data_IF_079395108534
#
_entry.id   IF_079395108534
#
_cell.length_a   1.000
_cell.length_b   1.000
_cell.length_c   1.000
_cell.angle_alpha   90.00
_cell.angle_beta   90.00
_cell.angle_gamma   90.00
#
_symmetry.space_group_name_H-M   'P 1'
#
loop_
_entity.id
_entity.type
_entity.pdbx_description
1 polymer ?
#
# COMPACT_ATOMS: atom_id res chain seq x y z
N UNK A 1 5.54 12.53 -17.29
CA UNK A 1 6.81 12.95 -17.52
C UNK A 1 7.54 14.48 -16.78
N UNK A 2 5.98 15.15 -16.85
CA UNK A 2 6.51 16.62 -15.60
C UNK A 2 7.15 15.91 -14.38
N UNK A 3 6.04 15.20 -14.05
CA UNK A 3 6.19 14.98 -12.49
C UNK A 3 8.07 14.12 -12.19
N UNK A 4 8.61 13.63 -12.82
CA UNK A 4 10.03 13.00 -13.13
C UNK A 4 11.14 14.05 -13.00
N UNK A 5 10.79 14.35 -13.80
CA UNK A 5 12.02 15.66 -13.69
C UNK A 5 12.45 16.31 -12.52
N UNK A 6 10.65 16.84 -11.49
CA UNK A 6 10.75 17.93 -10.41
C UNK A 6 11.15 16.53 -9.54
N UNK A 7 11.98 15.57 -9.76
CA UNK A 7 12.18 14.89 -8.74
C UNK A 7 13.53 14.94 -8.17
N UNK A 8 14.10 15.25 -8.94
CA UNK A 8 15.79 15.80 -8.28
C UNK A 8 15.95 17.14 -8.13
N UNK A 9 15.38 17.94 -8.75
CA UNK A 9 14.58 19.20 -7.80
C UNK A 9 14.65 18.98 -6.77
N UNK A 10 13.40 17.97 -5.98
CA UNK A 10 13.01 17.95 -4.87
C UNK A 10 13.71 16.21 -4.62
N UNK A 11 14.79 16.59 -4.30
CA UNK A 11 15.41 15.16 -3.57
C UNK A 11 15.72 15.74 -2.29
N UNK A 12 15.15 14.75 -1.82
CA UNK A 12 15.03 15.37 0.36
C UNK A 12 16.13 15.19 0.82
N UNK A 13 16.51 15.99 0.76
CA UNK A 13 17.79 16.28 2.46
C UNK A 13 17.76 14.92 3.09
N UNK A 14 19.24 14.72 3.91
CA UNK A 14 18.97 13.56 4.70
C UNK A 14 18.09 14.04 5.95
N UNK A 15 18.63 15.48 6.38
CA UNK A 15 17.99 16.20 7.62
C UNK A 15 15.73 15.84 6.95
N UNK A 16 15.34 16.10 6.20
CA UNK A 16 13.97 15.58 5.73
C UNK A 16 13.77 14.55 5.99
N UNK A 17 14.62 13.53 5.38
CA UNK A 17 14.53 12.19 5.99
C UNK A 17 14.47 11.57 7.20
N UNK A 18 15.45 12.28 7.74
CA UNK A 18 15.59 11.60 9.36
C UNK A 18 14.15 12.65 10.20
N UNK A 19 13.85 13.84 9.69
CA UNK A 19 12.79 14.36 10.51
C UNK A 19 11.53 13.79 10.03
N UNK A 20 11.31 13.31 8.79
CA UNK A 20 9.94 12.50 8.58
C UNK A 20 9.82 10.80 9.02
N UNK A 21 11.22 10.40 9.22
CA UNK A 21 11.12 8.78 10.03
C UNK A 21 10.46 9.38 11.65
N UNK A 22 11.65 10.46 12.11
CA UNK A 22 11.40 10.36 13.76
C UNK A 22 9.94 11.73 13.95
N UNK A 23 8.97 12.29 12.64
CA UNK A 23 7.65 12.47 13.10
C UNK A 23 6.55 10.78 12.49
N UNK A 24 6.81 10.22 11.77
CA UNK A 24 6.33 8.48 12.05
C UNK A 24 6.10 7.95 12.95
N UNK A 25 7.67 7.75 13.58
CA UNK A 25 8.02 7.47 14.81
C UNK A 25 7.10 7.96 16.46
N UNK A 26 6.87 9.41 15.99
CA UNK A 26 6.46 9.85 17.09
C UNK A 26 4.65 9.67 17.04
N UNK A 27 4.12 9.62 15.71
CA UNK A 27 2.31 9.71 15.80
C UNK A 27 2.19 8.02 15.55
N UNK A 28 3.60 7.05 15.83
CA UNK A 28 2.57 5.87 16.72
C UNK A 28 3.19 5.96 18.11
N UNK A 29 4.06 6.41 18.69
CA UNK A 29 4.55 6.11 20.24
C UNK A 29 3.65 6.98 20.90
N UNK A 30 2.83 8.13 20.36
CA UNK A 30 1.55 9.30 20.66
C UNK A 30 0.75 7.98 20.80
N UNK A 31 0.40 7.04 19.98
CA UNK A 31 -1.03 6.29 19.48
C UNK A 31 -0.96 5.38 20.57
N UNK A 32 0.30 4.46 20.67
CA UNK A 32 0.65 3.35 21.56
C UNK A 32 0.62 3.70 22.78
N UNK A 33 0.92 4.94 23.46
CA UNK A 33 0.77 5.77 24.41
C UNK A 33 -1.19 5.97 25.14
N UNK A 34 -1.62 6.53 23.88
CA UNK A 34 -2.98 6.64 24.05
C UNK A 34 -4.12 5.29 24.43
N UNK A 35 -3.12 4.16 23.37
CA UNK A 35 -3.52 2.87 24.23
C UNK A 35 -3.36 1.85 25.11
N UNK A 36 -2.04 2.45 25.74
CA UNK A 36 -1.59 2.07 27.03
C UNK A 36 -2.78 2.74 27.69
N UNK A 37 -2.89 4.21 28.07
CA UNK A 37 -3.58 4.63 28.81
C UNK A 37 -5.51 3.96 29.29
N UNK A 38 -5.84 3.71 28.01
CA UNK A 38 -7.05 3.64 27.52
C UNK A 38 -7.19 1.85 28.15
N UNK A 39 -5.92 1.22 27.64
CA UNK A 39 -5.97 -0.24 28.77
C UNK A 39 -5.91 -0.34 30.08
N UNK A 40 -5.31 0.45 30.60
CA UNK A 40 -5.13 0.80 32.39
C UNK A 40 -6.34 1.12 32.42
N UNK A 41 -7.40 1.75 32.08
CA UNK A 41 -8.90 2.42 32.16
C UNK A 41 -10.06 0.69 32.54
N UNK A 42 -9.81 0.29 31.38
CA UNK A 42 -10.26 -0.74 30.95
C UNK A 42 -10.16 -2.22 31.71
N UNK A 43 -9.03 -2.36 32.33
CA UNK A 43 -8.22 -3.17 33.52
C UNK A 43 -8.72 -3.10 34.42
N UNK A 44 -8.98 -1.50 34.85
CA UNK A 44 -9.45 -1.57 36.53
C UNK A 44 -11.25 -1.31 36.46
N UNK A 45 -11.74 -1.50 35.44
CA UNK A 45 -12.92 -1.36 35.55
C UNK A 45 -13.61 -2.78 36.07
N UNK A 46 -14.48 -2.68 37.27
CA UNK A 46 -14.79 -3.24 37.41
C UNK A 46 -16.24 -4.71 37.26
N UNK A 47 -17.06 -3.76 36.50
CA UNK A 47 -18.13 -4.19 36.18
C UNK A 47 -18.11 -5.39 34.87
N UNK A 48 -16.81 -5.77 34.48
CA UNK A 48 -16.40 -6.29 33.49
C UNK A 48 -15.81 -7.50 33.49
N UNK A 49 -16.35 -8.71 33.18
CA UNK A 49 -15.62 -10.43 32.89
C UNK A 49 -13.86 -10.15 32.59
N UNK A 50 -13.25 -10.91 33.28
CA UNK A 50 -11.57 -10.59 33.07
C UNK A 50 -11.50 -10.92 30.82
N UNK A 51 -12.44 -12.22 30.70
CA UNK A 51 -12.88 -12.42 29.23
C UNK A 51 -12.93 -11.46 28.75
N UNK A 52 -13.76 -10.55 28.78
CA UNK A 52 -13.79 -9.38 27.99
C UNK A 52 -13.70 -7.86 28.37
N UNK A 53 -12.16 -8.21 29.20
CA UNK A 53 -11.40 -7.03 29.18
C UNK A 53 -10.04 -7.81 28.41
N UNK A 54 -9.92 -8.51 28.49
CA UNK A 54 -9.23 -9.25 27.19
C UNK A 54 -9.03 -8.94 25.93
N UNK A 55 -10.35 -9.06 26.01
CA UNK A 55 -10.53 -8.98 24.68
C UNK A 55 -11.16 -7.62 24.11
N UNK A 56 -11.26 -6.52 25.08
CA UNK A 56 -11.06 -4.98 24.33
C UNK A 56 -10.04 -4.62 24.68
N UNK A 57 -8.73 -4.68 25.45
CA UNK A 57 -7.51 -4.75 25.50
C UNK A 57 -7.29 -5.46 23.94
N UNK A 58 -7.18 -6.10 23.56
CA UNK A 58 -6.43 -6.73 22.03
C UNK A 58 -7.39 -5.45 21.11
N UNK A 59 -8.61 -5.65 21.12
CA UNK A 59 -9.19 -4.62 20.07
C UNK A 59 -8.85 -3.28 20.29
N UNK A 60 -8.43 -2.90 21.27
CA UNK A 60 -7.32 -1.43 21.40
C UNK A 60 -6.42 -1.22 20.49
N UNK A 61 -5.74 -2.02 20.88
CA UNK A 61 -4.67 -2.58 20.64
C UNK A 61 -4.59 -2.69 19.09
N UNK A 62 -5.37 -3.48 18.42
CA UNK A 62 -5.45 -3.71 17.03
C UNK A 62 -5.50 -2.36 16.25
N UNK A 63 -6.90 -1.80 16.84
CA UNK A 63 -6.77 -0.11 16.63
C UNK A 63 -5.45 0.48 16.47
N UNK A 64 -5.13 0.85 17.38
CA UNK A 64 -3.55 1.53 17.00
C UNK A 64 -2.83 0.82 16.02
N UNK A 65 -2.88 -0.38 15.91
CA UNK A 65 -1.77 -0.80 15.00
C UNK A 65 -2.28 -0.64 13.30
N UNK A 66 -3.77 -0.94 13.46
CA UNK A 66 -4.38 -0.88 11.86
C UNK A 66 -3.75 0.19 10.76
N UNK A 67 -4.11 1.85 11.72
CA UNK A 67 -3.65 2.50 10.13
C UNK A 67 -2.28 2.82 10.27
N UNK A 68 -1.26 1.99 10.77
CA UNK A 68 -0.07 1.37 10.03
C UNK A 68 0.32 0.26 9.01
N UNK A 69 -0.75 -0.52 8.83
CA UNK A 69 -1.10 -1.43 7.94
C UNK A 69 -1.62 -0.92 6.69
N UNK A 70 -1.14 -0.97 5.40
CA UNK A 70 -1.61 -0.34 4.16
C UNK A 70 -2.64 -1.51 3.86
N UNK A 71 -4.01 -1.13 3.36
CA UNK A 71 -4.89 -2.18 2.96
C UNK A 71 -4.89 -2.57 1.98
N UNK A 72 -4.48 -3.99 1.89
CA UNK A 72 -4.29 -4.73 0.66
C UNK A 72 -5.56 -4.52 -0.43
N UNK A 73 -5.45 -4.32 -1.51
CA UNK A 73 -6.18 -4.46 -2.64
C UNK A 73 -6.58 -5.75 -2.60
N UNK A 74 -8.19 -5.82 -2.86
CA UNK A 74 -8.16 -7.41 -3.29
C UNK A 74 -8.76 -7.03 -4.99
N UNK A 75 -7.93 -8.13 -5.59
CA UNK A 75 -8.27 -8.38 -6.80
C UNK A 75 -9.38 -8.70 -7.72
N UNK A 76 -10.17 -7.89 -7.85
CA UNK A 76 -11.63 -8.44 -8.28
C UNK A 76 -11.54 -8.88 -10.06
N UNK A 77 -11.79 -9.96 -10.71
CA UNK A 77 -12.16 -10.32 -12.14
C UNK A 77 -12.78 -9.92 -12.67
N UNK A 78 -12.95 -9.39 -13.67
CA UNK A 78 -14.08 -8.84 -14.57
C UNK A 78 -15.01 -10.13 -15.41
N UNK A 79 -15.73 -10.48 -15.19
CA UNK A 79 -16.36 -11.76 -15.49
C UNK A 79 -17.39 -11.41 -16.83
N UNK A 80 -17.79 -11.74 -18.16
CA UNK A 80 -19.06 -11.36 -18.77
C UNK A 80 -20.64 -10.70 -17.76
N UNK A 81 -20.97 -11.65 -17.15
CA UNK A 81 -22.11 -11.64 -16.11
C UNK A 81 -21.48 -10.29 -14.74
N UNK A 82 -20.76 -9.53 -14.86
CA UNK A 82 -20.45 -8.58 -13.74
C UNK A 82 -20.83 -6.87 -14.98
N UNK A 83 -21.09 -7.01 -16.07
CA UNK A 83 -21.15 -5.91 -17.13
C UNK A 83 -20.36 -4.94 -17.37
N UNK A 84 -19.19 -5.01 -16.60
CA UNK A 84 -18.06 -4.03 -16.42
C UNK A 84 -18.27 -3.39 -15.10
N UNK A 85 -18.88 -3.72 -14.31
CA UNK A 85 -19.29 -3.12 -12.51
C UNK A 85 -19.00 -4.48 -11.62
N UNK A 86 -18.32 -3.53 -10.69
CA UNK A 86 -17.77 -4.11 -9.60
C UNK A 86 -19.14 -5.33 -9.03
N UNK A 87 -18.47 -6.44 -8.45
CA UNK A 87 -19.27 -7.34 -8.25
C UNK A 87 -20.35 -6.69 -6.37
N UNK A 88 -21.07 -6.76 -6.07
CA UNK A 88 -21.64 -6.41 -5.23
C UNK A 88 -21.16 -7.47 -4.00
N UNK A 89 -20.43 -7.12 -3.20
CA UNK A 89 -19.71 -7.70 -1.38
C UNK A 89 -18.46 -7.48 -1.51
N UNK A 90 -17.40 -6.81 -2.29
CA UNK A 90 -16.43 -5.88 -2.17
C UNK A 90 -16.43 -4.27 -1.55
N UNK A 91 -15.74 -4.61 -0.18
CA UNK A 91 -15.97 -3.59 0.54
C UNK A 91 -14.65 -2.99 0.64
N UNK A 92 -14.23 -1.50 0.50
CA UNK A 92 -12.82 -1.19 0.71
C UNK A 92 -12.09 -1.29 -0.59
N UNK A 93 -10.64 -0.92 -0.48
CA UNK A 93 -9.71 -0.52 -1.98
C UNK A 93 -9.94 -1.95 -2.70
N UNK A 94 -10.09 -1.89 -3.77
CA UNK A 94 -10.07 -3.38 -4.80
C UNK A 94 -9.13 -2.46 -6.11
N UNK A 95 -8.78 -3.75 -6.62
CA UNK A 95 -8.50 -3.85 -8.12
C UNK A 95 -9.23 -4.41 -9.24
N UNK A 96 -9.91 -3.75 -9.82
CA UNK A 96 -10.70 -4.60 -11.29
C UNK A 96 -9.42 -4.94 -12.12
N UNK A 97 -9.41 -5.75 -12.28
CA UNK A 97 -8.75 -6.97 -13.38
C UNK A 97 -9.13 -7.65 -14.38
N UNK A 98 -9.09 -7.67 -16.00
CA UNK A 98 -9.89 -8.09 -16.87
C UNK A 98 -8.22 -9.32 -16.89
N UNK A 99 -8.65 -10.37 -18.44
CA UNK A 99 -7.81 -10.75 -19.15
C UNK A 99 -6.79 -10.08 -20.07
N UNK A 100 -6.85 -8.84 -20.85
CA UNK A 100 -6.09 -8.01 -21.22
C UNK A 100 -5.03 -7.29 -20.44
N UNK A 101 -5.39 -6.42 -19.62
CA UNK A 101 -4.58 -5.86 -18.18
C UNK A 101 -3.82 -7.49 -17.47
N UNK A 102 -3.97 -8.40 -17.52
CA UNK A 102 -3.19 -9.03 -16.79
C UNK A 102 -2.19 -9.85 -18.07
N UNK A 103 -2.51 -9.69 -19.43
CA UNK A 103 -1.23 -9.83 -20.00
C UNK A 103 -0.22 -8.83 -20.49
N UNK A 104 -0.74 -7.93 -20.52
CA UNK A 104 -0.30 -6.12 -20.77
C UNK A 104 0.82 -6.17 -19.25
N UNK A 105 0.67 -6.10 -18.33
CA UNK A 105 0.73 -6.01 -17.31
C UNK A 105 1.82 -7.38 -17.04
N UNK A 106 1.76 -8.45 -17.85
CA UNK A 106 2.66 -9.72 -17.70
C UNK A 106 3.74 -9.69 -18.77
N UNK A 107 3.15 -8.46 -19.92
CA UNK A 107 4.07 -8.36 -20.73
C UNK A 107 5.38 -7.20 -20.02
N UNK A 108 4.78 -6.08 -19.42
CA UNK A 108 5.51 -4.51 -18.81
C UNK A 108 6.91 -5.33 -17.88
N UNK A 109 6.43 -6.69 -16.78
CA UNK A 109 6.85 -6.81 -16.06
C UNK A 109 8.14 -7.96 -16.33
N UNK A 110 7.82 -8.50 -18.21
CA UNK A 110 8.70 -9.24 -18.48
C UNK A 110 9.45 -8.50 -19.28
N UNK A 111 9.31 -6.99 -19.65
CA UNK A 111 10.58 -5.93 -20.40
C UNK A 111 11.06 -5.51 -19.33
N UNK A 112 10.39 -5.10 -18.07
CA UNK A 112 11.36 -4.63 -16.84
C UNK A 112 11.99 -5.75 -15.99
N UNK A 113 11.82 -6.96 -16.00
CA UNK A 113 12.68 -7.92 -15.19
C UNK A 113 14.12 -8.24 -16.70
N UNK A 114 14.16 -8.08 -17.59
CA UNK A 114 14.79 -8.18 -19.08
C UNK A 114 15.78 -6.89 -18.99
N UNK A 115 15.38 -5.60 -18.65
CA UNK A 115 15.89 -4.15 -18.52
C UNK A 115 17.11 -4.36 -17.24
N UNK A 116 16.48 -4.87 -16.10
CA UNK A 116 16.92 -5.57 -14.81
C UNK A 116 17.97 -6.12 -15.02
N UNK A 117 17.58 -7.35 -15.88
CA UNK A 117 18.89 -8.01 -16.40
C UNK A 117 19.98 -7.86 -17.29
N UNK A 118 19.31 -6.87 -18.28
CA UNK A 118 20.47 -6.05 -19.40
C UNK A 118 21.07 -5.33 -18.34
N UNK A 119 20.58 -4.54 -17.54
CA UNK A 119 21.18 -3.73 -16.84
C UNK A 119 23.37 -3.98 -16.77
N UNK A 120 23.26 -5.45 -16.50
CA UNK A 120 24.71 -5.73 -16.55
C UNK A 120 24.94 -5.62 -18.45
N UNK A 121 24.80 -5.17 -19.29
CA UNK A 121 25.49 -4.79 -20.16
C UNK A 121 23.85 -4.62 -21.58
N UNK A 122 24.37 -4.06 -22.68
CA UNK A 122 23.95 -3.46 -23.74
C UNK A 122 22.62 -2.84 -23.67
N UNK A 123 22.87 -1.46 -24.61
CA UNK A 123 22.19 -0.45 -25.12
C UNK A 123 20.96 -0.75 -25.97
N UNK A 124 19.95 0.11 -25.38
CA UNK A 124 18.79 0.76 -26.12
C UNK A 124 18.88 0.48 -27.65
N UNK A 125 17.81 -0.45 -27.90
CA UNK A 125 17.32 -0.61 -29.34
C UNK A 125 16.65 0.41 -29.80
N UNK A 126 17.29 1.18 -30.93
CA UNK A 126 16.39 2.48 -31.84
C UNK A 126 15.43 2.14 -32.53
N UNK A 127 14.18 2.83 -31.72
CA UNK A 127 13.12 2.57 -32.44
C UNK A 127 13.22 2.69 -34.01
N UNK A 128 13.04 1.59 -34.56
CA UNK A 128 12.88 1.66 -36.74
C UNK A 128 11.44 1.93 -36.82
N UNK A 129 11.74 3.09 -38.11
CA UNK A 129 10.97 4.45 -38.12
C UNK A 129 9.44 3.40 -38.77
N UNK A 130 8.16 3.95 -38.47
CA UNK A 130 7.17 4.04 -39.03
C UNK A 130 7.28 4.17 -40.85
N UNK A 131 7.17 3.36 -41.15
CA UNK A 131 6.86 3.63 -42.96
C UNK A 131 5.55 3.87 -42.68
N UNK A 132 5.48 5.23 -43.23
CA UNK A 132 4.29 5.72 -43.90
C UNK A 132 4.51 5.47 -45.53
N UNK A 133 3.07 5.02 -46.01
CA UNK A 133 2.52 4.61 -47.20
C UNK A 133 0.93 4.77 -47.07
#
# INVERSE_FOLDING_TARGET
>A
MYRDRSKDVNARTIKKVVEAKARKQRRLKKRLEKARKKAEVVTNNADMTEREKAQEVKTLYKKALTPLKKKEATYVVMKKRHAGKKPKGIKGPYKLVDKRMKKDKRAIKIFDSKKRKAGKGISKPKNKARGRK
#
